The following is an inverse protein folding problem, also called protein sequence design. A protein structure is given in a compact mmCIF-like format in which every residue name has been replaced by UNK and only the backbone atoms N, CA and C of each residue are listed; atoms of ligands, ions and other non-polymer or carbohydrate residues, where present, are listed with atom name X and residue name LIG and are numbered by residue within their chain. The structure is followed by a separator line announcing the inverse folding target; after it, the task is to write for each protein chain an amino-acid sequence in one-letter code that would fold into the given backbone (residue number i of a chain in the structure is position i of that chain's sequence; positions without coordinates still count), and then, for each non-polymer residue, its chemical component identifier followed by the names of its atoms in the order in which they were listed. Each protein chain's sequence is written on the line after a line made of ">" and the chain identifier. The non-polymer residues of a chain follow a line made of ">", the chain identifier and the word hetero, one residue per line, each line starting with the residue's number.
data_IF_342237148373
#
_entry.id   IF_342237148373
#
_cell.length_a   1.000
_cell.length_b   1.000
_cell.length_c   1.000
_cell.angle_alpha   90.00
_cell.angle_beta   90.00
_cell.angle_gamma   90.00
#
_symmetry.space_group_name_H-M   'P 1'
#
loop_
_entity.id
_entity.type
_entity.pdbx_description
1 polymer ?
#
# COMPACT_ATOMS: atom_id res chain seq x y z
N UNK A 1 -7.62 -7.84 5.98
CA UNK A 1 -8.50 -7.26 4.16
C UNK A 1 -10.05 -7.13 4.86
N UNK A 2 -10.36 -5.62 4.39
CA UNK A 2 -11.82 -5.11 4.97
C UNK A 2 -12.67 -6.20 3.89
N UNK A 3 -13.15 -7.25 3.69
CA UNK A 3 -14.16 -8.10 3.16
C UNK A 3 -15.21 -7.17 2.39
N UNK A 4 -14.94 -5.90 2.56
CA UNK A 4 -16.58 -4.91 2.29
C UNK A 4 -16.12 -3.76 1.32
N UNK A 5 -14.46 -3.59 0.99
CA UNK A 5 -13.93 -2.64 0.63
C UNK A 5 -14.09 -2.29 -0.57
N UNK A 6 -14.70 -2.80 -1.62
CA UNK A 6 -15.02 -3.11 -2.97
C UNK A 6 -16.78 -2.24 -2.65
N UNK A 7 -17.47 -2.97 -2.05
CA UNK A 7 -18.84 -2.79 -1.69
C UNK A 7 -18.95 -0.61 -1.11
N UNK A 8 -17.77 -0.79 -0.25
CA UNK A 8 -17.28 1.06 -0.17
C UNK A 8 -17.67 1.87 -1.34
N UNK A 9 -17.37 1.55 -2.30
CA UNK A 9 -17.34 2.43 -3.73
C UNK A 9 -18.77 2.75 -4.27
N UNK A 10 -19.93 1.55 -3.52
CA UNK A 10 -21.58 1.73 -4.33
C UNK A 10 -21.80 3.22 -4.41
N UNK A 11 -22.70 3.89 -4.70
CA UNK A 11 -22.98 4.95 -5.18
C UNK A 11 -22.12 6.23 -5.11
N UNK A 12 -20.93 6.34 -5.21
CA UNK A 12 -20.24 6.62 -5.20
C UNK A 12 -19.65 7.22 -7.02
N UNK A 13 -20.23 8.84 -7.07
CA UNK A 13 -19.74 9.51 -8.13
C UNK A 13 -18.25 10.43 -8.42
N UNK A 14 -17.82 10.68 -9.75
CA UNK A 14 -16.93 11.17 -9.81
C UNK A 14 -15.60 10.53 -9.08
N UNK A 15 -15.32 9.67 -9.55
CA UNK A 15 -14.23 8.77 -9.17
C UNK A 15 -13.31 9.33 -10.49
N UNK A 16 -11.80 9.02 -10.08
CA UNK A 16 -10.55 9.00 -11.28
C UNK A 16 -11.23 7.86 -12.17
N UNK A 17 -10.84 8.36 -13.37
CA UNK A 17 -11.44 7.28 -14.77
C UNK A 17 -10.48 5.95 -14.20
N UNK A 18 -9.12 5.89 -14.10
CA UNK A 18 -8.45 4.17 -13.61
C UNK A 18 -8.74 3.82 -12.47
N UNK A 19 -9.77 4.56 -11.35
CA UNK A 19 -9.91 3.92 -10.20
C UNK A 19 -11.53 3.17 -10.60
N UNK A 20 -12.28 4.50 -11.25
CA UNK A 20 -13.41 4.03 -11.63
C UNK A 20 -13.19 2.21 -12.24
N UNK A 21 -12.34 1.74 -13.30
CA UNK A 21 -12.05 0.89 -14.25
C UNK A 21 -11.56 -0.11 -13.02
N UNK A 22 -11.02 -0.06 -12.33
CA UNK A 22 -10.27 -0.83 -11.29
C UNK A 22 -11.57 -1.56 -10.63
N UNK A 23 -12.09 -0.75 -10.01
CA UNK A 23 -13.56 -0.87 -9.06
C UNK A 23 -14.40 -1.65 -10.13
N UNK A 24 -14.80 -1.41 -11.31
CA UNK A 24 -15.41 -1.84 -12.28
C UNK A 24 -15.20 -3.68 -11.98
N UNK A 25 -13.79 -3.59 -12.96
CA UNK A 25 -13.50 -4.99 -12.74
C UNK A 25 -13.34 -5.58 -11.47
N UNK A 26 -13.25 -4.82 -9.98
CA UNK A 26 -13.51 -5.58 -8.93
C UNK A 26 -14.93 -6.65 -8.38
N UNK A 27 -16.02 -5.29 -9.47
CA UNK A 27 -17.04 -6.13 -8.95
C UNK A 27 -17.55 -7.14 -9.81
N UNK A 28 -17.02 -6.76 -11.31
CA UNK A 28 -17.39 -8.08 -12.34
C UNK A 28 -16.64 -9.17 -12.25
N UNK A 29 -15.57 -9.50 -11.34
CA UNK A 29 -15.30 -10.62 -10.77
C UNK A 29 -15.67 -10.77 -9.62
N UNK A 30 -16.03 -10.29 -8.94
CA UNK A 30 -16.53 -10.50 -7.24
C UNK A 30 -15.41 -10.08 -6.40
N UNK A 31 -14.44 -9.35 -6.63
CA UNK A 31 -13.75 -9.54 -5.72
C UNK A 31 -14.07 -8.44 -4.70
N UNK A 32 -14.21 -8.73 -3.70
CA UNK A 32 -14.15 -7.61 -2.43
C UNK A 32 -13.48 -7.10 -1.42
N UNK A 33 -11.97 -6.97 -1.84
CA UNK A 33 -10.70 -6.74 -0.73
C UNK A 33 -10.42 -5.26 -1.59
N UNK A 34 -10.42 -4.29 -2.00
CA UNK A 34 -10.32 -3.27 -2.77
C UNK A 34 -10.21 -2.19 -1.75
N UNK A 35 -9.03 -1.32 -1.50
CA UNK A 35 -8.92 -0.29 -0.50
C UNK A 35 -10.12 0.39 -0.25
N UNK A 36 -10.62 0.90 0.67
CA UNK A 36 -11.48 1.99 1.15
C UNK A 36 -10.98 3.21 0.22
N UNK A 37 -12.11 4.06 -0.27
CA UNK A 37 -12.01 5.59 -0.60
C UNK A 37 -11.15 6.33 0.42
N UNK A 38 -10.88 6.10 1.58
CA UNK A 38 -10.42 6.95 2.32
C UNK A 38 -9.04 6.91 2.27
N UNK A 39 -9.04 5.35 2.21
CA UNK A 39 -7.51 4.87 2.24
C UNK A 39 -6.86 5.21 0.55
N UNK A 40 -7.42 5.14 -0.77
CA UNK A 40 -7.33 5.71 -2.11
C UNK A 40 -7.03 7.11 -1.90
N UNK A 41 -7.43 8.16 -1.14
CA UNK A 41 -7.33 9.20 -1.32
C UNK A 41 -6.36 9.77 -0.59
N UNK A 42 -6.01 9.25 0.58
CA UNK A 42 -4.52 9.32 1.28
C UNK A 42 -3.48 8.29 0.46
N UNK A 43 -3.73 7.33 -0.30
CA UNK A 43 -2.48 7.23 -1.05
C UNK A 43 -2.50 8.32 -2.38
N UNK A 44 -2.94 8.70 -2.93
CA UNK A 44 -3.52 9.88 -3.70
C UNK A 44 -2.85 10.89 -3.53
N UNK A 45 -2.69 11.36 -2.27
CA UNK A 45 -1.74 12.85 -1.50
C UNK A 45 -0.18 12.29 -1.78
N UNK A 46 -0.21 11.05 -1.10
CA UNK A 46 1.01 10.87 -0.97
C UNK A 46 1.77 10.16 -2.04
N UNK A 47 1.28 9.89 -3.04
CA UNK A 47 1.90 9.49 -4.65
C UNK A 47 2.38 10.85 -5.21
N UNK A 48 1.31 11.84 -5.15
CA UNK A 48 1.70 13.25 -5.39
C UNK A 48 3.15 13.74 -4.57
N UNK A 49 3.17 13.47 -3.72
CA UNK A 49 4.45 14.03 -2.86
C UNK A 49 5.57 13.21 -3.29
N UNK A 50 5.84 12.17 -4.19
CA UNK A 50 7.31 11.25 -4.45
C UNK A 50 7.80 12.25 -5.59
N UNK A 51 7.20 12.66 -6.63
CA UNK A 51 7.85 13.80 -7.46
C UNK A 51 8.21 12.55 -8.69
N UNK A 52 9.23 12.54 -9.55
CA UNK A 52 9.63 11.78 -10.26
C UNK A 52 10.47 10.32 -9.84
N UNK A 53 10.04 9.46 -8.69
CA UNK A 53 10.19 8.82 -8.05
C UNK A 53 9.93 7.35 -8.11
N UNK A 54 10.32 6.63 -7.75
CA UNK A 54 9.50 4.84 -7.70
C UNK A 54 8.42 4.87 -6.36
N UNK A 55 7.49 4.10 -6.98
CA UNK A 55 6.01 3.43 -6.21
C UNK A 55 6.27 2.16 -6.04
N UNK A 56 5.92 1.54 -4.91
CA UNK A 56 5.83 0.16 -5.15
C UNK A 56 5.00 -0.25 -3.81
N UNK A 57 3.94 -1.74 -5.10
CA UNK A 57 3.00 -2.06 -4.11
C UNK A 57 2.54 -3.51 -4.18
N UNK A 58 2.45 -3.90 -2.90
CA UNK A 58 2.26 -5.53 -2.49
C UNK A 58 1.06 -6.01 -2.82
N UNK A 59 0.10 -6.54 -3.54
CA UNK A 59 -1.17 -6.64 -3.75
C UNK A 59 -1.75 -5.95 -4.33
N UNK A 60 -1.41 -6.39 -5.61
CA UNK A 60 -2.43 -5.16 -6.92
C UNK A 60 -3.97 -5.96 -6.63
N UNK A 61 -4.27 -6.92 -6.33
CA UNK A 61 -6.12 -7.27 -6.24
C UNK A 61 -6.41 -6.85 -7.74
N UNK A 62 -7.39 -6.45 -7.95
CA UNK A 62 -7.68 -5.35 -9.01
C UNK A 62 -7.78 -4.00 -9.56
N UNK A 63 -6.65 -3.84 -8.82
CA UNK A 63 -6.29 -2.22 -8.60
C UNK A 63 -6.33 -1.12 -8.72
N UNK A 64 -7.19 -1.46 -7.37
CA UNK A 64 -7.99 -0.37 -7.08
C UNK A 64 -6.54 0.70 -6.48
N UNK A 65 -6.21 0.18 -5.28
CA UNK A 65 -4.80 0.73 -4.51
C UNK A 65 -4.04 1.81 -6.20
N UNK A 66 -3.50 0.82 -6.29
CA UNK A 66 -2.37 0.98 -7.87
C UNK A 66 -3.24 2.28 -9.18
N UNK A 67 -4.38 2.10 -8.81
CA UNK A 67 -5.49 3.25 -9.46
C UNK A 67 -5.22 4.35 -9.26
N UNK A 68 -5.66 4.47 -7.52
CA UNK A 68 -5.68 5.69 -6.86
C UNK A 68 -3.94 6.63 -6.55
N UNK A 69 -3.09 5.46 -6.68
CA UNK A 69 -1.58 5.99 -6.39
C UNK A 69 -0.99 6.67 -7.99
N UNK A 70 -1.99 5.61 -9.25
CA UNK A 70 -1.35 6.38 -10.68
C UNK A 70 -1.72 7.70 -10.96
N UNK A 71 -3.26 8.10 -10.91
CA UNK A 71 -3.84 9.18 -10.73
C UNK A 71 -3.24 10.27 -10.71
N UNK A 72 -2.62 10.30 -9.31
CA UNK A 72 -1.78 11.56 -8.44
C UNK A 72 -0.30 11.10 -9.39
N UNK A 73 0.58 10.07 -9.35
CA UNK A 73 1.75 10.26 -9.48
C UNK A 73 2.70 11.10 -10.29
N UNK A 74 3.74 11.27 -10.44
CA UNK A 74 3.90 12.66 -11.21
C UNK A 74 4.44 11.81 -12.48
N UNK A 75 4.03 12.28 -13.68
CA UNK A 75 4.16 11.61 -14.92
C UNK A 75 5.70 10.72 -15.39
N UNK A 76 6.70 10.99 -14.51
CA UNK A 76 7.64 10.55 -14.29
C UNK A 76 8.19 9.44 -13.13
N UNK A 77 6.98 9.27 -12.52
CA UNK A 77 7.05 8.26 -11.33
C UNK A 77 7.36 7.16 -12.02
N UNK A 78 7.68 6.12 -11.95
CA UNK A 78 7.29 4.68 -12.04
C UNK A 78 6.42 3.70 -10.66
N UNK A 79 5.76 2.94 -11.41
CA UNK A 79 4.89 2.45 -10.18
C UNK A 79 5.19 1.27 -10.63
N UNK A 80 5.44 0.16 -9.93
CA UNK A 80 4.93 -1.04 -9.78
C UNK A 80 4.53 -1.75 -8.59
N UNK A 81 3.56 -2.89 -9.13
CA UNK A 81 2.65 -3.76 -8.00
C UNK A 81 2.82 -4.90 -8.15
N UNK A 82 2.50 -5.98 -7.35
CA UNK A 82 2.58 -7.23 -7.90
C UNK A 82 1.68 -7.87 -6.69
N UNK A 83 1.10 -8.73 -7.76
CA UNK A 83 0.14 -9.78 -7.64
C UNK A 83 0.11 -11.07 -7.64
N UNK A 84 0.01 -12.02 -6.65
CA UNK A 84 0.55 -13.58 -6.98
C UNK A 84 -0.56 -14.09 -7.79
N UNK A 85 -1.79 -14.13 -7.92
CA UNK A 85 -2.87 -14.85 -8.91
C UNK A 85 -2.98 -14.51 -10.05
N UNK A 86 -2.10 -15.31 -11.04
CA UNK A 86 -1.83 -14.90 -12.65
C UNK A 86 -3.25 -14.31 -13.29
N UNK A 87 -4.44 -14.72 -13.32
CA UNK A 87 -5.35 -14.40 -13.65
C UNK A 87 -6.09 -12.81 -13.24
N UNK A 88 -5.74 -12.44 -11.79
CA UNK A 88 -5.69 -11.31 -11.46
C UNK A 88 -4.85 -10.30 -11.70
N UNK A 89 -3.73 -10.26 -11.87
CA UNK A 89 -2.52 -9.93 -12.35
C UNK A 89 -2.57 -9.54 -13.75
N UNK A 90 -3.31 -10.55 -14.30
CA UNK A 90 -3.61 -10.10 -16.04
C UNK A 90 -4.27 -9.11 -16.23
N UNK A 91 -5.79 -8.99 -15.64
CA UNK A 91 -6.89 -8.62 -15.77
C UNK A 91 -6.32 -6.90 -14.81
N UNK A 92 -5.70 -7.06 -13.63
CA UNK A 92 -5.24 -5.88 -13.20
C UNK A 92 -4.52 -4.82 -14.44
N UNK A 93 -3.41 -5.80 -15.15
CA UNK A 93 -2.52 -4.89 -15.88
C UNK A 93 -3.04 -4.60 -16.82
N UNK A 94 -4.00 -5.04 -17.68
CA UNK A 94 -5.13 -4.48 -19.06
C UNK A 94 -5.72 -3.20 -18.11
N UNK A 95 -6.19 -2.85 -17.09
CA UNK A 95 -6.53 -1.35 -16.84
C UNK A 95 -5.21 -0.13 -16.86
N UNK A 96 -4.04 -0.63 -16.50
CA UNK A 96 -3.39 0.38 -16.71
C UNK A 96 -2.19 0.06 -18.45
N UNK A 97 -2.59 -0.49 -19.55
CA UNK A 97 -1.94 -0.77 -20.63
C UNK A 97 -1.68 0.44 -21.61
N UNK A 98 -2.18 1.86 -21.22
CA UNK A 98 -1.95 3.39 -21.42
C UNK A 98 -1.03 3.81 -20.62
N UNK A 99 -0.53 2.93 -19.90
CA UNK A 99 -0.03 4.17 -18.79
C UNK A 99 1.98 3.07 -18.56
N UNK A 100 2.30 3.24 -19.53
CA UNK A 100 3.66 2.74 -19.63
C UNK A 100 4.42 2.79 -18.83
N UNK A 101 4.65 3.97 -17.62
CA UNK A 101 5.10 4.28 -16.27
C UNK A 101 4.42 3.18 -15.38
N UNK A 102 3.17 2.41 -15.29
CA UNK A 102 2.77 1.66 -14.74
C UNK A 102 3.16 -0.02 -14.63
N UNK A 103 3.80 -0.85 -13.76
CA UNK A 103 3.42 -1.99 -14.00
C UNK A 103 3.20 -3.23 -12.82
N UNK A 104 2.16 -3.60 -13.21
CA UNK A 104 1.44 -5.17 -12.91
C UNK A 104 2.84 -6.55 -12.71
N UNK A 105 3.38 -6.49 -11.75
CA UNK A 105 3.90 -7.76 -11.84
C UNK A 105 3.67 -8.73 -11.34
N UNK A 106 3.60 -10.00 -11.85
CA UNK A 106 2.65 -11.30 -11.26
C UNK A 106 3.88 -12.02 -10.72
N UNK A 107 3.53 -12.18 -9.71
CA UNK A 107 4.56 -13.10 -8.57
C UNK A 107 4.09 -12.89 -7.19
N UNK A 108 5.56 -13.26 -6.21
CA UNK A 108 5.10 -12.93 -5.20
C UNK A 108 5.69 -11.95 -4.32
N UNK A 109 4.93 -11.46 -3.02
CA UNK A 109 5.55 -10.06 -2.72
C UNK A 109 6.28 -9.74 -2.60
N UNK A 110 7.54 -10.79 -2.16
CA UNK A 110 9.12 -10.58 -2.08
C UNK A 110 9.46 -10.23 -3.86
N UNK A 111 9.37 -10.66 -4.60
CA UNK A 111 9.66 -9.91 -6.24
C UNK A 111 9.75 -8.63 -6.32
N UNK A 112 8.83 -7.78 -5.21
CA UNK A 112 8.86 -6.29 -5.57
C UNK A 112 10.17 -5.49 -5.05
N UNK A 113 10.65 -6.36 -4.48
CA UNK A 113 12.28 -5.71 -3.75
C UNK A 113 13.10 -5.58 -5.06
N UNK A 114 13.34 -6.60 -6.39
CA UNK A 114 14.39 -6.10 -7.48
C UNK A 114 13.70 -5.08 -8.35
N UNK A 115 13.29 -4.12 -7.71
CA UNK A 115 12.13 -3.24 -8.84
C UNK A 115 12.46 -1.33 -7.51
N UNK A 116 13.09 -1.54 -6.63
CA UNK A 116 13.44 -0.95 -5.30
C UNK A 116 14.70 -0.15 -5.71
N UNK A 117 15.31 0.41 -4.77
CA UNK A 117 14.94 0.77 -3.64
C UNK A 117 13.30 1.84 -3.69
N UNK A 118 12.63 1.87 -2.99
CA UNK A 118 11.03 2.83 -3.51
C UNK A 118 11.15 4.35 -2.40
N UNK A 119 10.48 5.20 -2.64
CA UNK A 119 10.32 6.17 -2.54
C UNK A 119 8.94 6.56 -1.53
N UNK A 120 8.19 5.42 -2.56
CA UNK A 120 6.74 5.26 -1.27
C UNK A 120 6.34 3.32 -1.64
N UNK A 121 5.96 2.74 -0.46
CA UNK A 121 6.03 1.23 -0.74
C UNK A 121 4.63 1.28 0.46
N UNK A 122 3.61 0.75 -0.57
CA UNK A 122 2.17 -0.03 0.08
C UNK A 122 2.39 -1.02 0.21
N UNK A 123 1.96 -1.52 1.78
CA UNK A 123 2.14 -2.61 1.79
C UNK A 123 0.57 -3.46 2.21
N UNK A 124 -0.01 -3.87 1.23
CA UNK A 124 -1.23 -4.05 1.06
C UNK A 124 -1.22 -5.83 1.01
N UNK A 125 -0.78 -6.88 0.43
CA UNK A 125 -0.76 -8.22 0.04
C UNK A 125 0.51 -8.92 0.43
N UNK A 126 1.45 -8.38 1.99
CA UNK A 126 2.04 -8.65 2.68
C UNK A 126 3.66 -8.11 2.57
N UNK A 127 4.29 -8.50 3.79
CA UNK A 127 5.30 -7.58 4.03
C UNK A 127 5.15 -6.88 5.69
N UNK A 128 3.80 -6.84 6.00
CA UNK A 128 3.32 -6.01 7.09
C UNK A 128 4.05 -6.68 8.41
N UNK A 129 4.36 -8.04 8.16
CA UNK A 129 4.79 -8.74 9.41
C UNK A 129 3.20 -9.42 10.23
N UNK A 130 2.11 -9.29 9.94
CA UNK A 130 1.14 -9.68 10.64
C UNK A 130 1.25 -11.42 9.77
N UNK A 131 0.75 -12.21 10.68
CA UNK A 131 0.89 -13.99 10.74
C UNK A 131 1.80 -14.56 10.68
N UNK A 132 2.34 -15.41 9.75
CA UNK A 132 3.87 -16.03 10.47
C UNK A 132 4.84 -15.56 9.94
N UNK A 133 4.17 -14.50 8.57
CA UNK A 133 5.79 -13.48 8.46
C UNK A 133 6.24 -12.90 8.97
N UNK A 134 7.76 -12.26 8.81
CA UNK A 134 8.31 -11.47 9.23
C UNK A 134 7.64 -10.15 8.48
N UNK A 135 7.97 -8.75 9.47
CA UNK A 135 8.02 -7.83 8.69
C UNK A 135 9.10 -7.46 7.54
N UNK A 136 8.87 -6.71 6.83
CA UNK A 136 10.32 -6.18 6.07
C UNK A 136 11.18 -5.53 6.61
N UNK A 137 12.33 -5.81 6.28
CA UNK A 137 13.45 -4.63 6.63
C UNK A 137 13.34 -3.37 6.15
N UNK A 138 12.76 -2.42 6.53
CA UNK A 138 12.87 -0.83 5.83
C UNK A 138 14.11 -1.01 4.93
N UNK A 139 15.72 -0.70 5.21
CA UNK A 139 16.97 -0.71 4.75
C UNK A 139 16.79 -1.44 3.49
N UNK A 140 16.09 -2.62 3.39
CA UNK A 140 15.87 -3.38 2.07
C UNK A 140 15.37 -2.73 1.07
N UNK A 141 14.13 -2.29 1.14
CA UNK A 141 13.35 -1.24 0.16
C UNK A 141 13.26 0.03 0.34
N UNK A 142 13.28 0.57 0.91
CA UNK A 142 13.06 2.05 0.94
C UNK A 142 14.52 2.96 0.87
N UNK A 143 14.49 3.96 0.03
CA UNK A 143 15.30 5.19 0.19
C UNK A 143 15.37 5.76 1.19
N UNK A 144 16.45 6.50 1.71
CA UNK A 144 16.28 7.11 2.89
C UNK A 144 15.49 8.57 2.62
N UNK A 145 14.88 8.59 3.82
CA UNK A 145 13.49 9.39 3.40
C UNK A 145 12.19 9.25 2.59
N UNK A 146 12.51 7.36 2.25
CA UNK A 146 11.01 6.89 1.52
C UNK A 146 9.85 6.64 2.73
N UNK A 147 9.19 6.62 2.15
CA UNK A 147 7.52 5.98 3.15
C UNK A 147 6.80 4.68 2.83
N UNK A 148 6.62 4.29 3.84
CA UNK A 148 5.63 2.66 4.20
C UNK A 148 4.65 3.28 4.28
N UNK A 149 3.54 2.79 3.65
CA UNK A 149 2.15 3.04 4.04
C UNK A 149 1.76 1.15 4.36
N UNK A 150 1.04 1.40 5.26
CA UNK A 150 0.68 -0.31 5.78
C UNK A 150 -0.97 -0.69 6.57
N UNK A 151 -2.02 -0.75 5.16
CA UNK A 151 -3.00 -1.17 5.22
C UNK A 151 -3.75 -2.11 6.11
N UNK A 152 -5.16 -2.47 6.53
CA UNK A 152 -5.30 -2.96 7.45
C UNK A 152 -5.19 -2.64 8.66
N UNK A 153 -4.92 -1.84 9.46
CA UNK A 153 -5.38 -2.28 10.82
C UNK A 153 -6.49 -1.75 11.49
N UNK A 154 -6.47 -1.78 12.77
CA UNK A 154 -8.53 -1.30 13.26
C UNK A 154 -7.34 0.37 14.37
N UNK A 155 -8.14 0.77 14.39
CA UNK A 155 -7.87 1.74 15.29
C UNK A 155 -7.64 1.78 16.72
N UNK A 156 -6.06 2.37 17.02
CA UNK A 156 -5.04 2.14 18.08
C UNK A 156 -6.27 2.95 19.12
N UNK A 157 -6.22 1.86 20.41
CA UNK A 157 -7.11 2.07 21.85
C UNK A 157 -6.26 2.51 23.15
N UNK A 158 -5.04 1.45 22.88
CA UNK A 158 -4.46 1.30 23.92
C UNK A 158 -2.80 0.98 23.60
N UNK A 159 -1.63 1.30 24.96
CA UNK A 159 -0.97 0.75 24.83
C UNK A 159 -0.21 0.02 25.47
N UNK A 160 0.18 -1.50 25.56
CA UNK A 160 0.54 -1.91 23.73
C UNK A 160 -0.24 -1.73 23.55
N UNK A 161 0.05 -1.48 22.00
CA UNK A 161 -1.21 -2.35 20.96
C UNK A 161 -1.95 -3.64 21.18
N UNK A 162 -3.44 -3.93 21.12
CA UNK A 162 -4.04 -5.31 20.92
C UNK A 162 -4.61 -5.30 19.72
N UNK A 163 -4.87 -6.88 19.36
CA UNK A 163 -5.50 -7.17 18.62
C UNK A 163 -5.89 -8.66 18.47
N UNK A 164 -7.51 -9.00 19.03
CA UNK A 164 -7.88 -10.21 19.49
C UNK A 164 -7.92 -10.90 20.63
N UNK A 165 -7.37 -9.76 21.87
CA UNK A 165 -7.19 -10.30 23.01
C UNK A 165 -5.70 -10.56 22.98
N UNK A 166 -4.71 -9.48 22.03
CA UNK A 166 -3.32 -10.26 22.17
C UNK A 166 -2.53 -9.15 21.56
N UNK A 167 -1.19 -8.78 22.34
CA UNK A 167 -0.33 -8.16 22.01
C UNK A 167 -0.04 -8.28 20.52
N UNK A 168 -0.59 -6.82 19.68
CA UNK A 168 -0.16 -6.57 18.05
C UNK A 168 1.05 -6.33 17.93
N UNK A 169 1.85 -7.41 17.71
CA UNK A 169 3.40 -7.72 17.53
C UNK A 169 3.79 -6.88 16.11
N UNK A 170 3.54 -6.69 15.17
CA UNK A 170 3.11 -6.32 13.86
C UNK A 170 3.19 -4.81 14.10
N UNK A 171 2.13 -4.50 14.33
CA UNK A 171 2.01 -2.83 14.97
C UNK A 171 3.10 -2.09 15.71
N UNK A 172 3.59 -3.25 16.94
CA UNK A 172 4.85 -2.60 17.61
C UNK A 172 5.74 -2.85 17.43
N UNK A 173 6.11 -3.82 16.27
CA UNK A 173 7.40 -3.97 15.71
C UNK A 173 7.99 -2.10 14.81
N UNK A 174 6.54 -1.91 13.70
CA UNK A 174 6.77 -0.59 13.18
C UNK A 174 6.63 0.32 14.14
N UNK A 175 6.51 0.52 15.40
CA UNK A 175 6.47 1.81 15.97
C UNK A 175 7.57 1.47 16.91
N UNK A 176 8.18 0.64 17.03
CA UNK A 176 9.38 0.70 17.79
C UNK A 176 10.65 0.81 16.98
N UNK A 177 10.48 0.48 15.96
CA UNK A 177 12.17 0.41 14.89
C UNK A 177 12.71 1.59 15.12
N UNK A 178 14.05 1.23 15.20
CA UNK A 178 15.09 2.73 15.12
C UNK A 178 15.32 3.05 14.47
N UNK A 179 14.80 2.62 12.90
CA UNK A 179 15.17 3.66 11.52
C UNK A 179 13.69 3.78 11.15
N UNK A 180 12.72 4.22 11.98
CA UNK A 180 11.39 4.24 11.33
C UNK A 180 10.54 5.67 12.59
N UNK A 181 10.66 6.63 11.43
CA UNK A 181 9.01 7.37 12.24
C UNK A 181 7.84 7.26 12.19
N UNK A 182 7.19 6.50 12.82
CA UNK A 182 5.69 5.98 12.59
C UNK A 182 4.52 7.00 13.43
N UNK A 183 3.54 6.81 12.43
CA UNK A 183 2.52 7.01 13.17
C UNK A 183 1.05 6.54 12.18
N UNK A 184 0.03 6.08 13.17
CA UNK A 184 -1.16 5.91 12.86
C UNK A 184 -2.23 6.74 12.21
N UNK A 185 -2.94 6.29 10.99
CA UNK A 185 -3.93 7.19 10.70
C UNK A 185 -5.08 6.36 10.85
N UNK A 186 -6.41 7.29 11.39
CA UNK A 186 -7.56 6.70 11.53
C UNK A 186 -8.39 6.78 9.68
N UNK A 187 -8.52 5.82 8.72
CA UNK A 187 -9.44 6.08 7.94
C UNK A 187 -10.71 6.18 7.48
N UNK A 188 -11.26 5.59 8.73
CA UNK A 188 -12.81 5.30 9.08
C UNK A 188 -12.84 4.71 10.50
N UNK A 189 -14.34 5.00 11.58
CA UNK A 189 -14.24 4.38 12.44
C UNK A 189 -13.39 3.23 12.84
N UNK A 190 -13.23 2.32 11.82
CA UNK A 190 -13.08 0.63 11.89
C UNK A 190 -11.48 0.55 11.54
N UNK A 191 -10.78 1.00 11.01
CA UNK A 191 -10.19 1.08 9.96
C UNK A 191 -8.51 2.26 10.15
N UNK A 192 -7.45 1.44 10.61
CA UNK A 192 -6.48 2.59 10.45
C UNK A 192 -5.51 2.13 9.66
N UNK A 193 -4.31 2.96 9.10
CA UNK A 193 -3.27 2.74 8.14
C UNK A 193 -2.07 3.19 9.19
N UNK A 194 -1.35 2.69 9.18
CA UNK A 194 0.48 2.80 9.67
C UNK A 194 0.71 3.56 8.63
N UNK A 195 1.51 4.78 8.44
CA UNK A 195 2.71 5.32 7.99
C UNK A 195 4.15 5.31 8.30
N UNK A 196 5.11 4.97 8.47
CA UNK A 196 6.23 5.25 8.82
C UNK A 196 7.45 5.73 7.72
N UNK A 197 8.49 6.64 7.84
CA UNK A 197 9.19 6.76 7.15
C UNK A 197 10.74 6.68 7.68
N UNK A 198 11.53 5.87 6.48
CA UNK A 198 12.59 5.43 6.91
C UNK A 198 13.47 6.89 6.73
N UNK A 199 14.34 6.76 8.29
CA UNK A 199 15.53 7.32 7.81
C UNK A 199 16.72 7.47 8.00
N UNK A 200 16.85 6.41 7.42
CA UNK A 200 18.45 5.63 6.70
C UNK A 200 19.10 5.06 7.62
N UNK A 201 20.21 4.65 7.52
CA UNK A 201 21.39 4.04 8.18
C UNK A 201 22.02 4.92 9.56
N UNK A 202 21.98 4.11 10.85
CA UNK A 202 22.45 4.71 11.95
C UNK A 202 23.69 5.81 11.93
N UNK A 203 24.19 5.90 10.68
CA UNK A 203 25.43 6.41 10.19
C UNK A 203 24.92 8.22 9.95
N UNK A 204 24.06 8.31 9.50
CA UNK A 204 23.42 9.94 8.91
C UNK A 204 22.65 10.55 10.02
N UNK A 205 22.17 9.66 11.56
CA UNK A 205 21.70 10.81 12.32
C UNK A 205 22.90 11.74 12.88
N UNK A 206 23.79 11.78 12.67
CA UNK A 206 24.79 12.91 14.02
C UNK A 206 25.26 14.11 12.59
N UNK A 207 23.93 14.46 12.04
CA UNK A 207 24.21 15.88 10.89
C UNK A 207 23.02 16.84 12.14
#
# INVERSE_FOLDING_TARGET
>A
MTVTGTAAYDGLTGLPPLVDAAVELARATGFGYSCLPQQGELLRVLARGVGPGTIGETGTGCGVGLAWLTEAAHPQARLVSVEREPDRAAAAAEVFRDRPNVRVHQGQWTELRAFGPFDLLVLDGGGQGKGAEPPLDPADWLRPGGVVVMDDFTPLAEWPPMHDGQVDRARLWWFEHPRLRTTQINVSPDQATILATYIGPAADLRQ
#
